data_IF_689673670782
#
_entry.id   IF_689673670782
#
_cell.length_a   1.000
_cell.length_b   1.000
_cell.length_c   1.000
_cell.angle_alpha   90.00
_cell.angle_beta   90.00
_cell.angle_gamma   90.00
#
_symmetry.space_group_name_H-M   'P 1'
#
loop_
_entity.id
_entity.type
_entity.pdbx_description
1 polymer ?
#
# COMPACT_ATOMS: atom_id res chain seq x y z
N UNK A 1 21.15 1.71 -7.30
CA UNK A 1 19.67 2.45 -6.94
C UNK A 1 19.62 3.00 -8.15
N UNK A 2 18.91 2.10 -8.99
CA UNK A 2 18.30 2.68 -10.18
C UNK A 2 16.58 2.74 -10.13
N UNK A 3 16.37 4.16 -9.51
CA UNK A 3 15.20 4.43 -9.82
C UNK A 3 14.91 4.96 -11.11
N UNK A 4 14.20 3.59 -11.87
CA UNK A 4 13.73 3.89 -13.32
C UNK A 4 12.86 5.26 -13.39
N UNK A 5 13.43 6.03 -14.14
CA UNK A 5 13.07 7.69 -13.28
C UNK A 5 11.44 7.45 -15.27
N UNK A 6 10.67 7.38 -14.26
CA UNK A 6 9.13 7.01 -15.03
C UNK A 6 8.38 8.78 -14.94
N UNK A 7 8.24 9.29 -16.11
CA UNK A 7 7.77 10.78 -16.07
C UNK A 7 6.97 11.38 -14.66
N UNK A 8 5.73 10.00 -14.68
CA UNK A 8 5.18 10.22 -13.53
C UNK A 8 5.89 10.76 -11.67
N UNK A 9 6.92 10.15 -11.53
CA UNK A 9 7.59 9.94 -10.41
C UNK A 9 8.59 11.20 -10.22
N UNK A 10 8.94 12.11 -11.39
CA UNK A 10 9.45 13.32 -11.46
C UNK A 10 8.44 14.33 -11.50
N UNK A 11 7.25 14.10 -11.92
CA UNK A 11 6.10 15.14 -11.86
C UNK A 11 5.67 15.56 -10.53
N UNK A 12 5.71 14.10 -9.66
CA UNK A 12 5.25 14.57 -8.12
C UNK A 12 6.34 15.09 -7.48
N UNK A 13 7.67 14.89 -7.45
CA UNK A 13 8.50 15.91 -7.14
C UNK A 13 8.81 17.09 -7.21
N UNK A 14 8.10 17.58 -8.78
CA UNK A 14 8.09 19.11 -8.79
C UNK A 14 6.78 19.29 -8.34
N UNK A 15 5.86 18.68 -8.18
CA UNK A 15 4.47 18.79 -7.64
C UNK A 15 3.91 18.63 -6.41
N UNK A 16 4.87 18.71 -5.60
CA UNK A 16 4.79 18.02 -4.20
C UNK A 16 3.66 18.14 -3.50
N UNK A 17 3.03 19.15 -3.48
CA UNK A 17 2.02 20.09 -2.88
C UNK A 17 0.56 19.07 -3.43
N UNK A 18 0.64 19.26 -4.34
CA UNK A 18 -0.46 19.05 -5.06
C UNK A 18 -1.04 17.42 -5.30
N UNK A 19 0.56 16.78 -5.30
CA UNK A 19 0.03 15.13 -4.91
C UNK A 19 0.18 15.09 -3.28
N UNK A 20 0.48 15.58 -2.51
CA UNK A 20 -0.25 15.35 -1.54
C UNK A 20 -1.28 15.83 -0.84
N UNK A 21 -2.27 16.84 -2.05
CA UNK A 21 -3.83 16.77 -1.73
C UNK A 21 -4.12 15.43 -2.60
N UNK A 22 -4.08 15.34 -3.93
CA UNK A 22 -4.79 14.65 -4.73
C UNK A 22 -4.39 13.13 -4.17
N UNK A 23 -3.40 12.64 -3.03
CA UNK A 23 -3.45 11.65 -2.18
C UNK A 23 -4.65 11.27 -1.37
N UNK A 24 -4.35 12.94 -0.83
CA UNK A 24 -5.57 12.90 0.58
C UNK A 24 -6.99 12.72 -0.01
N UNK A 25 -7.67 13.54 -1.06
CA UNK A 25 -9.00 13.64 -2.15
C UNK A 25 -9.06 11.35 -2.02
N UNK A 26 -7.65 11.14 -2.60
CA UNK A 26 -8.05 9.58 -2.82
C UNK A 26 -8.50 8.66 -1.83
N UNK A 27 -7.42 9.14 -0.47
CA UNK A 27 -8.15 8.40 1.05
C UNK A 27 -9.51 8.88 1.14
N UNK A 28 -9.68 10.08 1.29
CA UNK A 28 -11.27 10.24 1.46
C UNK A 28 -12.43 9.52 0.88
N UNK A 29 -12.03 9.37 -0.68
CA UNK A 29 -12.77 8.80 -1.73
C UNK A 29 -13.00 7.06 -1.52
N UNK A 30 -11.66 6.28 -0.91
CA UNK A 30 -11.79 5.18 -0.62
C UNK A 30 -12.99 4.85 0.54
N UNK A 31 -12.72 5.95 1.92
CA UNK A 31 -13.53 5.52 2.65
C UNK A 31 -14.96 5.64 2.36
N UNK A 32 -15.49 6.64 1.73
CA UNK A 32 -16.62 6.73 1.14
C UNK A 32 -17.23 5.77 0.39
N UNK A 33 -16.30 5.25 -0.39
CA UNK A 33 -16.65 3.20 -1.60
C UNK A 33 -16.78 2.43 -0.08
N UNK A 34 -15.71 2.09 0.83
CA UNK A 34 -15.77 1.50 1.87
C UNK A 34 -17.28 1.32 2.32
N UNK A 35 -18.11 2.65 3.18
CA UNK A 35 -19.14 3.16 3.55
C UNK A 35 -20.17 2.53 2.62
N UNK A 36 -20.19 2.50 1.49
CA UNK A 36 -21.65 2.37 0.80
C UNK A 36 -21.28 0.87 0.28
N UNK A 37 -20.09 -0.19 0.32
CA UNK A 37 -20.11 -1.22 -0.04
C UNK A 37 -20.34 -2.28 1.53
N UNK A 38 -19.93 -1.68 2.92
CA UNK A 38 -20.22 -2.07 3.79
C UNK A 38 -21.02 -1.76 4.84
N UNK A 39 -22.01 -0.53 4.67
CA UNK A 39 -22.60 0.01 5.48
C UNK A 39 -21.69 1.28 6.41
N UNK A 40 -22.92 1.87 7.09
CA UNK A 40 -21.83 2.73 7.73
C UNK A 40 -21.26 2.71 9.08
N UNK A 41 -21.70 1.71 9.83
CA UNK A 41 -20.65 1.26 10.92
C UNK A 41 -19.81 0.43 10.53
N UNK A 42 -19.92 -0.74 10.02
CA UNK A 42 -18.59 -1.52 9.44
C UNK A 42 -17.89 -0.95 8.22
N UNK A 43 -18.43 0.25 7.40
CA UNK A 43 -17.81 0.97 6.70
C UNK A 43 -16.56 1.70 7.27
N UNK A 44 -16.57 2.24 8.24
CA UNK A 44 -15.76 2.86 8.88
C UNK A 44 -14.75 2.73 9.26
N UNK A 45 -15.06 1.56 10.64
CA UNK A 45 -14.18 0.17 11.25
C UNK A 45 -13.17 -0.53 10.02
N UNK A 46 -13.98 -0.95 8.60
CA UNK A 46 -12.95 -1.49 7.06
C UNK A 46 -12.25 -0.62 6.70
N UNK A 47 -12.85 0.52 6.17
CA UNK A 47 -12.15 1.44 6.06
C UNK A 47 -10.55 1.77 6.47
N UNK A 48 -10.64 2.01 8.10
CA UNK A 48 -9.79 2.14 9.04
C UNK A 48 -8.66 0.91 8.78
N UNK A 49 -9.57 -0.10 8.99
CA UNK A 49 -8.70 -1.30 8.58
C UNK A 49 -7.89 -1.28 7.34
N UNK A 50 -8.71 -1.31 6.21
CA UNK A 50 -8.26 -1.11 5.34
C UNK A 50 -6.82 0.14 5.27
N UNK A 51 -6.91 1.26 5.67
CA UNK A 51 -5.95 2.43 5.78
C UNK A 51 -4.44 1.48 6.47
N UNK A 52 -4.84 0.94 7.65
CA UNK A 52 -3.44 0.36 8.51
C UNK A 52 -3.47 -0.48 7.76
N UNK A 53 -4.19 -1.10 6.96
CA UNK A 53 -3.29 -2.67 5.87
C UNK A 53 -1.97 -2.00 5.28
N UNK A 54 -2.70 -1.16 4.46
CA UNK A 54 -1.49 -0.31 3.37
C UNK A 54 -0.57 0.28 3.76
N UNK A 55 -0.88 0.85 5.35
CA UNK A 55 0.34 0.90 5.81
C UNK A 55 1.16 0.58 6.42
N UNK A 56 0.69 -0.59 6.92
CA UNK A 56 1.43 -1.61 7.10
C UNK A 56 2.73 -2.22 6.31
N UNK A 57 2.04 -2.35 5.01
CA UNK A 57 2.72 -2.90 3.54
C UNK A 57 3.46 -2.01 3.30
N UNK A 58 3.62 -0.23 3.73
CA UNK A 58 4.29 0.32 3.29
C UNK A 58 5.55 0.46 3.72
N UNK A 59 5.23 -0.27 5.34
CA UNK A 59 6.65 -0.17 6.62
C UNK A 59 7.11 -1.34 6.09
N UNK A 60 6.69 -2.68 6.23
CA UNK A 60 6.96 -3.85 5.50
C UNK A 60 7.70 -3.54 4.30
N UNK A 61 7.38 -2.67 3.32
CA UNK A 61 8.39 -2.85 2.20
C UNK A 61 9.49 -2.30 2.35
N UNK A 62 9.40 -0.41 3.30
CA UNK A 62 10.60 0.08 3.27
C UNK A 62 12.14 -0.96 3.24
N UNK A 63 12.35 -1.69 3.95
CA UNK A 63 13.51 -2.51 4.61
C UNK A 63 13.63 -3.34 3.48
N UNK A 64 12.66 -3.86 2.88
CA UNK A 64 12.73 -5.28 1.73
C UNK A 64 13.65 -4.61 0.60
N UNK A 65 13.61 -3.67 0.23
CA UNK A 65 14.63 -2.85 -0.85
C UNK A 65 15.86 -3.16 -0.47
N UNK A 66 16.29 -3.25 0.86
CA UNK A 66 17.94 -3.68 0.79
C UNK A 66 18.27 -5.04 0.92
N UNK A 67 17.59 -6.11 0.82
CA UNK A 67 17.65 -7.39 0.50
C UNK A 67 17.75 -7.68 -0.82
N UNK A 68 18.25 -8.99 -0.95
CA UNK A 68 19.05 -9.46 -2.63
C UNK A 68 17.83 -10.04 -3.05
N UNK A 69 17.31 -9.64 -4.60
CA UNK A 69 16.50 -10.49 -4.83
C UNK A 69 15.87 -11.77 -4.90
N UNK A 70 17.16 -13.16 -4.68
CA UNK A 70 17.15 -14.58 -4.12
C UNK A 70 16.41 -15.05 -2.18
N UNK A 71 16.60 -13.91 -1.62
CA UNK A 71 16.11 -13.96 0.18
C UNK A 71 14.46 -12.92 -0.51
N UNK A 72 14.63 -12.60 -1.23
CA UNK A 72 13.04 -11.73 -1.43
C UNK A 72 12.11 -13.29 -1.89
N UNK A 73 12.69 -13.47 -3.09
CA UNK A 73 11.78 -14.63 -3.64
C UNK A 73 11.67 -15.91 -2.69
N UNK A 74 12.81 -16.12 -2.19
CA UNK A 74 12.71 -17.24 -1.17
C UNK A 74 11.63 -16.99 0.18
N UNK A 75 11.62 -15.74 0.43
CA UNK A 75 10.11 -15.04 1.82
C UNK A 75 9.37 -15.36 1.66
N UNK A 76 9.17 -14.90 -0.05
CA UNK A 76 7.29 -14.76 -0.76
C UNK A 76 7.26 -16.33 -0.79
N UNK A 77 8.31 -17.41 -1.44
CA UNK A 77 7.63 -18.83 -1.14
C UNK A 77 7.71 -19.63 0.10
N UNK A 78 8.21 -19.09 1.11
CA UNK A 78 8.07 -19.50 2.50
C UNK A 78 6.59 -18.91 3.02
N UNK A 79 6.22 -17.67 3.00
CA UNK A 79 5.37 -17.02 3.15
C UNK A 79 3.96 -17.65 2.00
N UNK A 80 4.30 -17.83 1.11
CA UNK A 80 3.03 -18.77 0.18
C UNK A 80 2.31 -19.82 1.10
N UNK A 81 3.82 -20.96 1.09
CA UNK A 81 3.44 -22.38 1.95
C UNK A 81 2.89 -21.89 2.88
N UNK A 82 3.24 -21.15 4.05
CA UNK A 82 2.41 -21.07 5.42
C UNK A 82 1.21 -20.68 5.24
N UNK A 83 0.73 -19.73 4.11
CA UNK A 83 -1.16 -19.34 3.75
C UNK A 83 -1.51 -20.76 3.47
N UNK A 84 -1.21 -21.41 2.43
CA UNK A 84 -1.72 -22.25 1.96
C UNK A 84 -2.02 -23.45 2.96
N UNK A 85 -0.94 -23.98 3.70
CA UNK A 85 -1.12 -24.47 4.97
C UNK A 85 -1.63 -24.30 6.35
N UNK A 86 -2.04 -23.00 6.70
CA UNK A 86 -1.96 -22.70 7.85
C UNK A 86 -3.35 -22.34 8.12
N UNK A 87 -3.82 -21.36 6.59
CA UNK A 87 -5.31 -20.83 6.26
C UNK A 87 -5.78 -21.26 5.06
#
# INVERSE_FOLDING_TARGET
MIIQTNSLSYWISFNRKKARTIGGILILLSVVIAIINMGTGSGIFGALVILMSILSLVVLTAPLQFFKWPVLATLLLISFIVEFLIF
#
